data_IF_626372580084
#
_entry.id   IF_626372580084
#
_cell.length_a   1.000
_cell.length_b   1.000
_cell.length_c   1.000
_cell.angle_alpha   90.00
_cell.angle_beta   90.00
_cell.angle_gamma   90.00
#
_symmetry.space_group_name_H-M   'P 1'
#
loop_
_entity.id
_entity.type
_entity.pdbx_description
1 polymer ?
#
# COMPACT_ATOMS: atom_id res chain seq x y z
N UNK A 1 7.54 24.23 -6.45
CA UNK A 1 8.13 23.15 -6.88
C UNK A 1 8.74 23.07 -7.86
N UNK A 2 10.43 22.70 -7.87
CA UNK A 2 10.70 22.36 -9.44
C UNK A 2 11.05 20.94 -9.40
N UNK A 3 10.85 20.73 -10.97
CA UNK A 3 10.87 19.04 -11.61
C UNK A 3 11.54 18.03 -10.88
N UNK A 4 12.49 18.65 -10.87
CA UNK A 4 13.90 17.54 -10.64
C UNK A 4 13.50 17.34 -8.79
N UNK A 5 13.49 18.27 -7.78
CA UNK A 5 12.94 17.93 -6.61
C UNK A 5 11.74 17.07 -6.58
N UNK A 6 10.79 17.15 -7.34
CA UNK A 6 9.46 16.65 -7.13
C UNK A 6 9.91 14.58 -7.23
N UNK A 7 10.50 14.58 -8.75
CA UNK A 7 10.94 13.09 -9.26
C UNK A 7 11.45 12.70 -7.79
N UNK A 8 13.04 13.76 -7.60
CA UNK A 8 13.79 13.10 -6.00
C UNK A 8 12.79 12.31 -5.30
N UNK A 9 11.95 13.37 -4.61
CA UNK A 9 11.00 12.83 -3.57
C UNK A 9 9.72 11.82 -3.97
N UNK A 10 9.37 11.65 -4.91
CA UNK A 10 8.76 10.96 -5.59
C UNK A 10 9.60 9.32 -5.36
N UNK A 11 10.83 9.21 -5.85
CA UNK A 11 11.64 7.93 -5.53
C UNK A 11 11.56 7.61 -4.26
N UNK A 12 11.77 8.19 -3.17
CA UNK A 12 11.67 8.10 -1.83
C UNK A 12 10.73 7.38 -1.25
N UNK A 13 9.45 8.31 -1.98
CA UNK A 13 7.97 8.16 -1.00
C UNK A 13 7.46 6.56 -1.71
N UNK A 14 7.53 6.39 -3.22
CA UNK A 14 7.12 5.27 -3.50
C UNK A 14 7.84 3.81 -2.93
N UNK A 15 9.17 3.54 -2.37
CA UNK A 15 8.82 2.34 -1.64
C UNK A 15 8.90 2.34 -0.24
N UNK A 16 9.06 3.75 0.49
CA UNK A 16 8.12 3.90 1.76
C UNK A 16 6.97 3.27 1.78
N UNK A 17 5.69 4.01 0.80
CA UNK A 17 4.43 3.48 0.62
C UNK A 17 4.49 1.84 0.35
N UNK A 18 4.95 1.48 -0.42
CA UNK A 18 5.05 -0.04 -0.82
C UNK A 18 5.35 -0.66 0.78
N UNK A 19 6.43 -0.52 1.61
CA UNK A 19 6.47 -1.34 2.45
C UNK A 19 5.29 -0.89 4.08
N UNK A 20 4.99 0.46 3.61
CA UNK A 20 3.70 0.44 4.54
C UNK A 20 2.49 -0.15 4.37
N UNK A 21 2.03 -0.12 2.67
CA UNK A 21 1.02 -1.13 2.19
C UNK A 21 1.13 -3.25 2.69
N UNK A 22 2.47 -3.49 2.41
CA UNK A 22 3.27 -4.86 2.82
C UNK A 22 2.52 -5.20 4.62
N UNK A 23 3.24 -4.17 5.23
CA UNK A 23 2.60 -3.92 6.94
C UNK A 23 1.33 -4.10 7.02
N UNK A 24 0.51 -3.23 6.48
CA UNK A 24 -0.95 -3.35 6.34
C UNK A 24 -1.48 -4.59 5.94
N UNK A 25 -1.49 -5.29 5.01
CA UNK A 25 -1.58 -6.30 4.00
C UNK A 25 -1.00 -7.63 5.69
N UNK A 26 -0.08 -7.70 5.99
CA UNK A 26 0.31 -8.45 6.93
C UNK A 26 -0.87 -8.38 8.09
N UNK A 27 -0.97 -7.10 8.95
CA UNK A 27 -1.82 -6.98 9.69
C UNK A 27 -3.33 -7.61 9.96
N UNK A 28 -3.78 -7.22 8.26
CA UNK A 28 -4.69 -7.28 7.68
C UNK A 28 -5.28 -9.10 7.42
N UNK A 29 -4.21 -9.76 7.26
CA UNK A 29 -4.37 -11.56 6.92
C UNK A 29 -4.45 -11.96 8.16
N UNK A 30 -3.72 -11.39 9.26
CA UNK A 30 -3.10 -12.45 10.29
C UNK A 30 -4.55 -12.14 11.65
N UNK A 31 -5.06 -10.62 11.04
CA UNK A 31 -6.65 -10.75 11.89
C UNK A 31 -7.59 -11.30 11.45
N UNK A 32 -7.70 -11.80 10.21
CA UNK A 32 -8.44 -12.12 9.23
C UNK A 32 -8.85 -13.86 9.63
N UNK A 33 -7.33 -14.41 9.61
CA UNK A 33 -7.11 -15.81 9.88
C UNK A 33 -7.64 -16.57 11.21
N UNK A 34 -6.84 -15.57 12.69
CA UNK A 34 -7.62 -15.48 13.57
C UNK A 34 -8.99 -15.71 14.23
N UNK A 35 -9.64 -14.59 13.38
CA UNK A 35 -11.39 -14.30 13.38
C UNK A 35 -11.66 -15.72 12.72
N UNK A 36 -11.05 -16.08 11.81
CA UNK A 36 -12.12 -17.32 11.22
C UNK A 36 -11.69 -18.31 11.62
N UNK A 37 -10.88 -18.87 12.44
CA UNK A 37 -10.40 -20.42 13.00
C UNK A 37 -10.53 -20.17 14.60
N UNK A 38 -10.04 -19.14 15.75
CA UNK A 38 -10.11 -18.93 17.34
C UNK A 38 -11.48 -19.06 17.52
N UNK A 39 -12.41 -17.88 17.26
CA UNK A 39 -13.40 -17.74 17.99
C UNK A 39 -14.49 -19.05 17.80
N UNK A 40 -14.69 -19.78 16.09
CA UNK A 40 -14.96 -20.78 16.02
C UNK A 40 -14.86 -22.00 16.87
N UNK A 41 -13.42 -21.98 17.08
CA UNK A 41 -13.13 -22.86 17.75
C UNK A 41 -12.68 -23.40 19.33
N UNK A 42 -13.09 -22.45 19.36
CA UNK A 42 -13.42 -21.95 21.17
C UNK A 42 -14.45 -21.84 21.37
N UNK A 43 -15.47 -22.38 20.50
CA UNK A 43 -17.19 -22.28 21.01
C UNK A 43 -17.25 -23.35 22.21
N UNK A 44 -17.81 -22.79 23.33
CA UNK A 44 -18.10 -23.49 24.18
C UNK A 44 -17.16 -23.91 25.67
N UNK A 45 -16.05 -23.31 24.86
CA UNK A 45 -14.98 -22.71 26.28
C UNK A 45 -15.27 -21.19 26.83
N UNK A 46 -15.65 -21.78 28.64
CA UNK A 46 -14.89 -20.27 29.12
C UNK A 46 -14.01 -20.15 29.98
N UNK A 47 -12.64 -19.25 29.11
CA UNK A 47 -11.49 -19.12 29.96
C UNK A 47 -10.71 -17.63 30.55
N UNK A 48 -10.20 -17.53 30.85
CA UNK A 48 -10.08 -15.93 30.98
C UNK A 48 -8.64 -15.66 29.70
N UNK A 49 -7.80 -16.76 29.15
CA UNK A 49 -7.67 -16.66 27.83
C UNK A 49 -8.19 -15.98 26.27
N UNK A 50 -9.57 -16.04 26.45
CA UNK A 50 -10.72 -15.40 25.48
C UNK A 50 -10.44 -13.90 25.90
N UNK A 51 -9.83 -13.14 27.17
CA UNK A 51 -9.92 -11.97 27.12
C UNK A 51 -8.69 -11.45 26.82
N UNK A 52 -7.37 -12.29 27.23
CA UNK A 52 -6.31 -11.56 26.00
C UNK A 52 -6.30 -11.88 24.67
N UNK A 53 -6.83 -12.76 23.90
CA UNK A 53 -6.93 -12.71 22.77
C UNK A 53 -7.84 -11.67 22.30
N UNK A 54 -9.08 -11.49 23.11
CA UNK A 54 -9.81 -10.47 22.20
C UNK A 54 -8.99 -8.91 22.39
N UNK A 55 -8.14 -8.75 23.38
CA UNK A 55 -6.92 -7.80 23.39
C UNK A 55 -6.25 -7.79 22.35
N UNK A 56 -5.36 -8.88 22.00
CA UNK A 56 -4.54 -9.07 20.94
C UNK A 56 -5.49 -8.85 19.44
N UNK A 57 -6.89 -9.37 19.64
CA UNK A 57 -7.38 -9.04 17.96
C UNK A 57 -7.40 -7.17 18.15
N UNK A 58 -7.98 -6.34 19.13
CA UNK A 58 -8.41 -5.14 18.97
C UNK A 58 -6.79 -4.52 18.53
N UNK A 59 -5.62 -4.82 19.08
CA UNK A 59 -3.97 -4.34 19.12
C UNK A 59 -4.34 -4.87 17.30
N UNK A 60 -4.43 -5.16 16.86
CA UNK A 60 -4.27 -6.04 15.35
C UNK A 60 -5.15 -4.87 14.60
N UNK A 61 -6.45 -4.90 14.81
CA UNK A 61 -7.34 -3.94 14.27
C UNK A 61 -6.98 -2.36 14.53
N UNK A 62 -6.31 -1.95 15.58
CA UNK A 62 -6.15 -0.53 15.63
C UNK A 62 -4.66 -0.61 14.97
N UNK A 63 -3.86 -1.17 14.97
CA UNK A 63 -2.44 -1.16 13.84
C UNK A 63 -2.91 -0.59 12.68
N UNK A 64 -4.01 -1.52 12.21
CA UNK A 64 -4.04 -2.06 10.66
C UNK A 64 -4.89 -0.07 10.84
N UNK A 65 -5.74 0.30 11.22
CA UNK A 65 -6.54 1.35 11.21
C UNK A 65 -5.20 2.68 10.98
N UNK A 66 -4.29 2.71 11.82
CA UNK A 66 -3.02 3.18 11.74
C UNK A 66 -1.98 3.31 11.01
N UNK A 67 -2.47 2.18 10.36
CA UNK A 67 -0.94 2.32 8.82
C UNK A 67 -2.07 2.53 8.03
N UNK A 68 -2.99 2.28 7.71
CA UNK A 68 -4.37 2.18 6.64
C UNK A 68 -3.80 4.33 6.60
N UNK A 69 -4.50 4.54 7.83
CA UNK A 69 -4.66 5.83 7.76
C UNK A 69 -3.59 6.48 7.37
N UNK A 70 -2.30 6.53 8.07
CA UNK A 70 -0.93 6.95 7.49
C UNK A 70 -0.59 6.53 6.36
N UNK A 71 -0.82 5.53 4.99
CA UNK A 71 -1.07 6.03 3.70
C UNK A 71 -1.52 6.98 3.06
N UNK A 72 -2.84 7.58 3.77
CA UNK A 72 -3.49 8.55 3.19
C UNK A 72 -3.25 9.67 3.57
N UNK A 73 -2.16 9.80 4.69
CA UNK A 73 -2.22 11.09 5.93
C UNK A 73 -1.65 12.31 4.98
N UNK A 74 -2.09 13.76 5.62
CA UNK A 74 -1.85 14.87 5.19
C UNK A 74 -1.85 15.52 6.16
N UNK A 75 -1.25 16.79 6.51
CA UNK A 75 -1.36 17.91 7.27
C UNK A 75 -2.36 18.89 7.19
N UNK A 76 -2.96 19.27 7.79
CA UNK A 76 -3.65 20.79 7.37
C UNK A 76 -3.39 22.22 7.54
N UNK A 77 -2.24 21.67 8.25
CA UNK A 77 -1.23 23.27 8.94
C UNK A 77 -0.21 23.52 7.91
N UNK A 78 0.06 22.75 6.74
CA UNK A 78 1.24 23.29 5.84
C UNK A 78 0.49 22.94 4.21
N UNK A 79 0.33 23.62 3.53
CA UNK A 79 0.23 23.50 1.82
C UNK A 79 1.52 21.49 1.57
N UNK A 80 0.55 21.12 0.57
CA UNK A 80 1.10 19.77 0.64
C UNK A 80 2.45 19.70 -0.45
N UNK A 81 2.50 20.45 -0.95
CA UNK A 81 3.83 21.24 -1.76
C UNK A 81 4.95 20.54 -0.95
N UNK A 82 4.89 21.62 0.54
CA UNK A 82 5.76 21.48 1.87
C UNK A 82 5.90 20.31 2.75
N UNK A 83 5.04 19.08 2.26
CA UNK A 83 4.50 18.16 3.02
C UNK A 83 5.67 16.81 3.12
N UNK A 84 6.72 16.45 4.12
CA UNK A 84 7.64 15.26 3.87
C UNK A 84 7.07 13.92 4.41
N UNK A 85 5.56 14.26 3.90
CA UNK A 85 4.42 12.88 3.82
C UNK A 85 4.69 11.61 2.89
N UNK A 86 5.50 10.31 3.11
CA UNK A 86 4.69 9.47 2.21
C UNK A 86 3.44 8.55 1.93
N UNK A 87 2.49 10.03 1.41
CA UNK A 87 1.07 9.30 0.47
C UNK A 87 0.92 9.51 0.13
N UNK A 88 -0.54 8.70 -0.44
CA UNK A 88 -1.22 8.78 -1.87
C UNK A 88 -1.61 9.79 -1.94
N UNK A 89 -2.11 11.30 -1.10
CA UNK A 89 -2.30 12.12 -1.88
C UNK A 89 -1.06 13.31 -1.98
N UNK A 90 -0.04 12.75 -1.32
CA UNK A 90 1.25 14.01 -1.76
C UNK A 90 1.85 13.34 -2.81
N UNK A 91 1.87 11.73 -3.02
CA UNK A 91 1.97 11.78 -4.53
C UNK A 91 1.62 12.16 -5.66
N UNK A 92 0.12 11.73 -5.35
CA UNK A 92 -0.97 12.67 -6.19
C UNK A 92 -0.64 13.92 -6.73
N UNK A 93 -0.85 14.73 -5.78
CA UNK A 93 -0.05 16.20 -5.34
C UNK A 93 1.40 15.92 -6.77
N UNK A 94 2.24 15.15 -6.60
CA UNK A 94 3.87 15.41 -6.89
C UNK A 94 3.52 14.76 -8.79
N UNK A 95 2.79 13.98 -8.88
CA UNK A 95 2.59 13.75 -10.28
C UNK A 95 1.85 15.13 -10.77
N UNK A 96 1.03 15.59 -10.71
CA UNK A 96 0.32 16.95 -10.92
C UNK A 96 1.43 18.46 -11.17
N UNK A 97 2.79 18.29 -10.64
CA UNK A 97 3.74 19.07 -10.85
C UNK A 97 3.72 18.78 -12.54
N UNK A 98 4.14 20.01 -13.13
CA UNK A 98 4.73 19.96 -14.19
C UNK A 98 5.33 19.25 -14.86
N UNK A 99 5.63 18.63 -15.88
CA UNK A 99 7.15 18.54 -16.11
C UNK A 99 7.46 16.86 -15.24
N UNK A 100 7.05 16.48 -14.41
CA UNK A 100 6.98 15.57 -13.68
C UNK A 100 6.77 13.97 -14.38
N UNK A 101 5.90 13.82 -14.86
CA UNK A 101 5.23 12.86 -15.94
C UNK A 101 6.27 12.86 -17.05
N UNK A 102 6.67 13.88 -17.67
CA UNK A 102 7.69 13.62 -18.86
C UNK A 102 8.79 13.25 -18.74
N UNK A 103 9.40 13.46 -17.09
CA UNK A 103 10.55 13.35 -16.21
C UNK A 103 10.30 12.02 -15.98
N UNK A 104 9.35 10.99 -15.76
CA UNK A 104 9.51 9.72 -15.40
C UNK A 104 9.14 9.17 -16.56
N UNK A 105 8.82 9.57 -17.43
CA UNK A 105 8.84 8.56 -18.79
C UNK A 105 10.13 8.49 -19.85
N UNK A 106 10.92 9.87 -19.48
CA UNK A 106 12.39 9.45 -19.88
C UNK A 106 12.97 8.71 -19.16
N UNK A 107 12.62 8.53 -17.42
CA UNK A 107 13.37 7.44 -16.51
C UNK A 107 12.68 6.08 -17.06
N UNK A 108 11.77 6.35 -17.45
CA UNK A 108 11.38 4.46 -17.82
C UNK A 108 11.84 4.13 -18.84
N UNK A 109 12.17 4.95 -20.08
CA UNK A 109 12.73 4.39 -21.04
C UNK A 109 14.41 4.03 -20.79
N UNK A 110 14.82 4.10 -19.64
CA UNK A 110 16.02 3.95 -19.14
C UNK A 110 15.95 2.07 -18.44
N UNK A 111 14.68 1.83 -18.11
CA UNK A 111 14.53 0.69 -17.36
C UNK A 111 15.02 -0.70 -17.29
N UNK A 112 15.38 -0.90 -18.75
CA UNK A 112 15.97 -2.12 -19.29
C UNK A 112 17.43 -2.09 -19.55
N UNK A 113 18.40 -2.15 -18.70
CA UNK A 113 19.60 -2.05 -19.01
C UNK A 113 20.04 -3.48 -19.25
N UNK A 114 20.25 -3.39 -20.40
CA UNK A 114 20.46 -4.52 -21.52
C UNK A 114 21.09 -4.40 -22.62
N UNK A 115 21.18 -3.35 -23.15
CA UNK A 115 21.84 -3.10 -24.82
C UNK A 115 22.67 -1.91 -24.68
N UNK A 116 23.62 -1.96 -23.47
CA UNK A 116 24.86 -1.15 -23.50
C UNK A 116 26.04 -1.58 -24.52
N UNK A 117 25.23 -3.25 -25.28
CA UNK A 117 25.78 -3.48 -26.22
C UNK A 117 25.61 -3.10 -28.03
N UNK A 118 24.68 -2.56 -27.77
CA UNK A 118 24.58 -1.53 -28.73
C UNK A 118 24.79 0.13 -28.71
N UNK A 119 25.10 0.39 -27.89
CA UNK A 119 25.42 1.95 -27.85
C UNK A 119 27.12 1.91 -27.56
N UNK A 120 27.78 0.65 -27.07
CA UNK A 120 29.41 0.66 -27.00
C UNK A 120 30.10 1.25 -28.67
N UNK A 121 30.75 1.18 -28.27
CA UNK A 121 31.99 1.89 -29.55
C UNK A 121 32.51 0.61 -30.31
N UNK A 122 32.72 -0.09 -29.87
CA UNK A 122 33.61 -1.49 -29.93
C UNK A 122 32.98 -2.25 -31.18
N UNK A 123 33.62 -2.32 -31.88
CA UNK A 123 34.24 -3.53 -33.36
C UNK A 123 32.78 -3.80 -34.07
N UNK A 124 33.45 -4.21 -35.33
CA UNK A 124 32.90 -4.10 -36.97
C UNK A 124 31.43 -5.23 -36.22
N UNK A 125 30.07 -4.44 -36.42
CA UNK A 125 29.21 -5.21 -36.21
C UNK A 125 28.71 -5.61 -37.88
N UNK A 126 27.82 -5.79 -37.62
CA UNK A 126 27.11 -6.18 -38.49
C UNK A 126 25.62 -4.99 -39.20
N UNK A 127 25.80 -4.35 -40.07
CA UNK A 127 24.51 -3.60 -40.16
C UNK A 127 23.38 -3.71 -39.74
N UNK A 128 22.54 -5.35 -40.06
CA UNK A 128 21.66 -5.33 -40.36
C UNK A 128 21.50 -6.10 -38.66
N UNK A 129 21.86 -6.72 -38.01
CA UNK A 129 22.20 -6.89 -36.60
C UNK A 129 22.40 -5.94 -36.03
N UNK A 130 22.64 -4.30 -35.84
CA UNK A 130 22.50 -3.52 -35.43
C UNK A 130 21.16 -2.41 -35.61
N UNK A 131 20.89 -2.48 -36.92
CA UNK A 131 19.07 -1.98 -37.23
C UNK A 131 18.16 -2.48 -36.38
N UNK A 132 18.39 -4.11 -36.45
CA UNK A 132 17.25 -5.02 -35.59
C UNK A 132 16.87 -4.51 -34.51
N UNK A 133 18.46 -4.44 -33.54
CA UNK A 133 18.45 -4.59 -32.15
C UNK A 133 18.06 -3.37 -31.36
N UNK A 134 18.38 -1.97 -32.82
CA UNK A 134 17.51 -0.60 -32.50
C UNK A 134 16.67 -0.39 -32.33
N UNK A 135 15.74 -1.16 -33.39
CA UNK A 135 14.47 -1.46 -33.53
C UNK A 135 13.52 -2.15 -32.70
N UNK A 136 14.24 -3.03 -31.93
CA UNK A 136 13.88 -3.44 -30.84
C UNK A 136 13.90 -2.78 -29.64
N UNK A 137 15.17 -1.85 -29.35
CA UNK A 137 15.09 -1.27 -27.86
C UNK A 137 14.10 0.01 -27.88
N UNK A 138 13.89 0.84 -29.34
CA UNK A 138 12.64 1.78 -29.89
C UNK A 138 11.18 1.55 -29.31
N UNK A 139 11.07 -0.03 -30.11
CA UNK A 139 9.52 -0.47 -29.62
C UNK A 139 9.38 -0.49 -27.93
N UNK A 140 10.58 -0.81 -27.53
CA UNK A 140 10.57 -1.25 -26.02
C UNK A 140 10.78 0.09 -25.10
N UNK A 141 10.98 0.59 -25.54
CA UNK A 141 11.20 2.14 -25.06
C UNK A 141 10.02 3.17 -25.04
N UNK A 142 9.56 2.90 -26.18
CA UNK A 142 8.21 3.08 -26.88
C UNK A 142 7.03 2.32 -25.79
N UNK A 143 7.03 1.56 -25.63
CA UNK A 143 6.16 0.32 -24.76
C UNK A 143 6.14 0.69 -23.20
N UNK A 144 7.63 0.92 -22.84
CA UNK A 144 7.88 1.36 -21.63
C UNK A 144 6.99 2.57 -21.08
N UNK A 145 7.62 3.88 -21.63
CA UNK A 145 6.98 5.27 -21.68
C UNK A 145 5.16 5.18 -21.36
N UNK A 146 4.39 4.32 -22.26
CA UNK A 146 3.77 3.94 -23.12
C UNK A 146 3.18 3.49 -20.76
N UNK A 147 3.24 2.78 -20.66
CA UNK A 147 3.57 1.85 -19.22
C UNK A 147 3.19 2.76 -17.92
N UNK A 148 4.27 3.83 -18.22
CA UNK A 148 4.49 4.68 -16.78
C UNK A 148 3.34 5.58 -17.09
N UNK A 149 3.36 6.23 -18.45
CA UNK A 149 1.92 6.86 -18.48
C UNK A 149 0.50 6.54 -18.01
N UNK A 150 0.47 4.97 -18.25
CA UNK A 150 -0.95 4.66 -18.24
C UNK A 150 -0.75 4.60 -16.42
N UNK A 151 -0.06 4.08 -15.60
CA UNK A 151 -0.16 4.09 -14.48
C UNK A 151 -0.18 5.00 -13.91
N UNK A 152 0.41 6.20 -14.18
CA UNK A 152 0.37 7.62 -13.53
C UNK A 152 -1.46 8.20 -13.60
N UNK A 153 -2.00 7.78 -14.73
CA UNK A 153 -2.86 8.49 -15.29
C UNK A 153 -4.03 7.69 -14.87
N UNK A 154 -3.71 6.64 -14.13
CA UNK A 154 -4.85 5.15 -13.57
C UNK A 154 -4.85 5.72 -11.92
N UNK A 155 -3.29 6.30 -11.54
CA UNK A 155 -3.05 6.69 -10.10
C UNK A 155 -3.80 8.25 -10.09
N UNK A 156 -3.79 8.78 -10.63
CA UNK A 156 -4.58 10.39 -10.85
C UNK A 156 -6.21 9.76 -11.07
N UNK A 157 -6.91 8.74 -11.61
CA UNK A 157 -8.42 8.25 -11.64
C UNK A 157 -8.56 7.90 -9.89
N UNK A 158 -7.39 6.91 -9.45
CA UNK A 158 -7.94 6.46 -7.82
C UNK A 158 -8.09 8.01 -7.43
N UNK A 159 -6.70 8.88 -7.45
CA UNK A 159 -6.91 9.65 -6.32
C UNK A 159 -8.20 10.79 -6.31
N UNK A 160 -8.65 10.84 -7.68
CA UNK A 160 -9.68 11.57 -7.66
C UNK A 160 -10.75 11.35 -7.19
N UNK A 161 -11.22 10.32 -6.84
CA UNK A 161 -12.32 9.16 -6.24
C UNK A 161 -12.00 9.80 -4.30
N UNK A 162 -10.98 9.67 -4.66
CA UNK A 162 -10.79 9.64 -2.93
C UNK A 162 -11.09 11.09 -1.93
N UNK A 163 -10.67 11.88 -3.40
CA UNK A 163 -10.94 13.65 -3.18
C UNK A 163 -12.41 13.87 -3.06
N UNK A 164 -13.14 13.37 -3.79
CA UNK A 164 -14.67 13.46 -4.14
C UNK A 164 -15.76 12.52 -2.52
N UNK A 165 -16.39 14.08 -2.10
CA UNK A 165 -17.13 13.40 -0.92
C UNK A 165 -18.36 12.63 -1.05
N UNK A 166 -18.92 12.71 -2.15
CA UNK A 166 -19.76 11.61 -2.40
C UNK A 166 -19.32 10.05 -2.83
N UNK A 167 -18.14 9.85 -2.56
CA UNK A 167 -17.72 8.25 -2.64
C UNK A 167 -17.71 7.64 -1.68
N UNK A 168 -17.85 6.59 -1.35
CA UNK A 168 -17.72 5.83 -0.35
C UNK A 168 -16.40 5.74 0.25
N UNK A 169 -15.78 6.07 -0.53
CA UNK A 169 -14.21 5.72 -0.67
C UNK A 169 -13.70 7.21 0.58
N UNK A 170 -14.45 8.18 0.04
CA UNK A 170 -13.79 9.30 0.57
C UNK A 170 -14.71 9.48 2.53
N UNK A 171 -15.72 8.72 2.29
CA UNK A 171 -15.96 8.81 3.55
C UNK A 171 -15.75 7.80 4.48
N UNK A 172 -15.07 6.46 4.30
CA UNK A 172 -14.44 5.76 4.70
C UNK A 172 -13.19 6.26 4.99
N UNK A 173 -11.81 7.04 4.46
CA UNK A 173 -11.51 7.75 4.69
C UNK A 173 -11.16 8.83 5.62
N UNK A 174 -12.58 9.78 5.94
CA UNK A 174 -12.88 10.50 6.72
C UNK A 174 -13.25 10.21 8.37
N UNK A 175 -13.47 8.91 8.44
CA UNK A 175 -13.88 8.09 9.67
C UNK A 175 -12.77 7.37 9.91
N UNK A 176 -11.82 6.97 9.25
CA UNK A 176 -10.58 6.47 9.91
C UNK A 176 -9.69 7.38 10.00
N UNK A 177 -9.60 8.69 9.37
CA UNK A 177 -9.03 10.29 9.64
C UNK A 177 -9.05 10.86 10.88
N UNK A 178 -10.74 10.72 11.40
CA UNK A 178 -11.42 11.21 12.48
C UNK A 178 -11.21 10.10 13.64
N UNK A 179 -10.99 9.04 13.60
CA UNK A 179 -10.63 8.03 15.00
C UNK A 179 -9.13 8.20 15.22
N UNK A 180 -8.81 8.33 14.40
CA UNK A 180 -7.05 8.42 14.56
C UNK A 180 -6.83 9.70 15.48
N UNK A 181 -6.93 11.03 14.62
CA UNK A 181 -6.97 12.19 15.42
C UNK A 181 -7.67 12.38 16.65
N UNK A 182 -8.91 12.03 16.59
CA UNK A 182 -9.47 12.29 17.73
C UNK A 182 -9.41 11.60 18.85
N UNK A 183 -9.54 10.44 18.42
CA UNK A 183 -9.47 9.05 19.84
C UNK A 183 -8.65 8.78 20.15
N UNK A 184 -7.34 8.26 19.16
CA UNK A 184 -6.00 7.92 19.20
C UNK A 184 -5.07 9.26 20.13
N UNK A 185 -4.75 9.88 19.15
CA UNK A 185 -3.76 10.74 18.90
C UNK A 185 -4.19 11.47 20.38
N UNK A 186 -5.24 12.37 20.44
CA UNK A 186 -5.50 13.19 21.61
C UNK A 186 -6.87 12.87 22.59
N UNK A 187 -7.64 11.87 22.69
CA UNK A 187 -8.18 11.33 23.38
C UNK A 187 -9.30 12.68 23.83
N UNK A 188 -9.75 13.44 23.15
CA UNK A 188 -10.56 14.90 23.30
C UNK A 188 -12.08 14.48 24.10
N UNK A 189 -12.39 15.07 24.88
CA UNK A 189 -13.48 14.53 25.77
C UNK A 189 -14.42 15.48 24.81
N UNK A 190 -13.81 16.32 24.39
CA UNK A 190 -14.94 17.71 23.09
C UNK A 190 -15.25 17.23 22.35
N UNK A 191 -14.32 16.25 21.30
CA UNK A 191 -14.89 16.01 19.82
C UNK A 191 -14.85 14.64 19.70
N UNK A 192 -15.82 13.58 19.87
CA UNK A 192 -15.50 12.17 19.93
C UNK A 192 -16.21 12.22 18.37
N UNK A 193 -15.56 11.34 17.69
CA UNK A 193 -15.99 10.40 16.05
C UNK A 193 -17.04 10.73 15.91
N UNK A 194 -17.92 11.45 14.60
CA UNK A 194 -18.98 11.36 14.68
C UNK A 194 -19.60 10.20 14.05
N UNK A 195 -18.85 8.88 13.60
CA UNK A 195 -18.93 7.51 13.83
C UNK A 195 -17.60 6.97 13.28
N UNK A 196 -17.47 5.65 14.48
CA UNK A 196 -16.70 4.95 14.51
C UNK A 196 -16.07 4.60 12.66
N UNK A 197 -14.70 4.27 12.89
CA UNK A 197 -14.68 3.22 11.28
C UNK A 197 -15.26 1.76 11.38
N UNK A 198 -15.77 1.56 10.41
CA UNK A 198 -16.58 0.18 10.28
C UNK A 198 -14.92 -0.98 9.77
N UNK A 199 -15.51 -1.87 9.99
CA UNK A 199 -14.30 -3.17 9.57
C UNK A 199 -14.25 -3.09 8.11
N UNK A 200 -15.51 -2.91 7.32
CA UNK A 200 -15.50 -2.77 5.45
C UNK A 200 -14.53 -1.88 4.94
N UNK A 201 -14.51 -0.69 6.05
CA UNK A 201 -13.56 0.99 5.72
C UNK A 201 -12.42 0.55 5.75
N UNK A 202 -11.48 -0.08 6.70
CA UNK A 202 -10.34 -0.84 6.57
C UNK A 202 -9.72 -1.81 5.45
N UNK A 203 -10.54 -2.40 5.35
CA UNK A 203 -10.49 -3.46 3.88
C UNK A 203 -10.67 -2.60 2.72
N UNK A 204 -11.71 -1.74 2.79
CA UNK A 204 -11.70 -1.29 1.10
C UNK A 204 -10.77 -0.09 1.32
N UNK A 205 -9.87 0.65 2.01
CA UNK A 205 -9.50 1.63 2.02
C UNK A 205 -7.65 0.87 1.81
N UNK A 206 -7.45 -0.58 2.37
CA UNK A 206 -6.33 -1.41 2.07
C UNK A 206 -6.33 -1.50 0.70
N UNK A 207 -7.10 -2.28 -0.01
CA UNK A 207 -7.47 -2.46 -1.35
C UNK A 207 -6.93 -1.25 -2.15
N UNK A 208 -7.35 -0.32 -2.02
CA UNK A 208 -7.06 1.24 -2.49
C UNK A 208 -5.62 1.60 -2.35
N UNK A 209 -4.74 1.15 -1.16
CA UNK A 209 -3.92 1.76 -1.24
C UNK A 209 -3.30 0.52 -1.33
N UNK A 210 -3.46 -0.93 -1.70
CA UNK A 210 -2.87 -2.00 -2.77
C UNK A 210 -2.30 -1.46 -4.34
N UNK A 211 -3.44 -0.39 -4.40
CA UNK A 211 -3.54 -0.16 -6.07
C UNK A 211 -2.67 0.63 -6.55
N UNK A 212 -2.86 1.66 -5.11
CA UNK A 212 -1.82 2.76 -5.74
C UNK A 212 -0.39 2.57 -5.44
N UNK A 213 -0.55 1.75 -4.45
CA UNK A 213 1.38 1.30 -4.05
C UNK A 213 1.72 0.64 -5.71
N UNK A 214 0.70 -0.50 -6.25
CA UNK A 214 1.08 -1.00 -7.22
C UNK A 214 1.52 -0.64 -8.36
N UNK A 215 0.49 0.96 -8.65
CA UNK A 215 0.68 1.94 -9.90
C UNK A 215 1.89 2.98 -9.56
N UNK A 216 1.83 3.09 -8.19
CA UNK A 216 3.33 3.94 -8.21
C UNK A 216 4.61 3.37 -8.41
N UNK A 217 4.48 2.32 -7.77
CA UNK A 217 5.86 1.36 -8.12
C UNK A 217 6.04 1.17 -9.58
N UNK A 218 5.36 0.74 -10.40
CA UNK A 218 5.15 0.56 -11.72
C UNK A 218 5.80 1.86 -12.45
N UNK A 219 4.58 2.98 -11.83
CA UNK A 219 5.18 4.21 -12.80
C UNK A 219 7.11 5.08 -12.56
N UNK A 220 7.07 4.44 -11.46
CA UNK A 220 8.31 5.01 -11.08
C UNK A 220 9.61 4.28 -10.96
N UNK A 221 9.70 2.86 -10.68
CA UNK A 221 10.86 1.66 -11.13
C UNK A 221 10.19 0.71 -11.71
N UNK A 222 9.67 0.72 -12.52
CA UNK A 222 9.04 -0.28 -13.66
C UNK A 222 8.75 -1.17 -12.80
N UNK A 223 8.61 -1.78 -11.69
CA UNK A 223 8.24 -2.73 -10.77
C UNK A 223 6.89 -3.20 -10.80
N UNK A 224 6.31 -4.42 -11.31
CA UNK A 224 5.45 -5.08 -11.36
C UNK A 224 5.10 -5.67 -9.91
N UNK A 225 4.51 -5.03 -8.76
CA UNK A 225 4.08 -5.58 -7.75
C UNK A 225 2.72 -6.78 -7.16
N UNK A 226 3.23 -7.65 -6.98
CA UNK A 226 2.07 -8.38 -6.99
C UNK A 226 1.67 -8.78 -5.46
N UNK A 227 0.97 -7.82 -4.74
CA UNK A 227 0.40 -8.30 -3.52
C UNK A 227 -0.82 -9.03 -3.45
N UNK A 228 -1.04 -9.73 -4.29
CA UNK A 228 -2.07 -10.88 -4.49
C UNK A 228 -1.26 -12.23 -3.89
N UNK A 229 0.06 -12.20 -4.26
CA UNK A 229 0.68 -13.51 -3.73
C UNK A 229 0.87 -13.40 -2.35
N UNK A 230 1.66 -11.69 -2.29
CA UNK A 230 1.72 -11.78 -0.72
C UNK A 230 0.29 -12.13 -0.10
N UNK A 231 -0.42 -11.55 -0.60
CA UNK A 231 -2.10 -11.97 0.88
C UNK A 231 -1.95 -13.24 0.47
N UNK A 232 -1.99 -14.32 0.28
CA UNK A 232 -1.86 -15.37 -0.39
C UNK A 232 -1.06 -16.28 1.15
N UNK A 233 0.22 -15.45 0.65
CA UNK A 233 1.57 -16.72 1.87
C UNK A 233 1.34 -15.75 3.04
N UNK A 234 0.85 -14.81 3.01
CA UNK A 234 0.50 -14.00 4.37
C UNK A 234 -0.49 -14.39 5.10
N UNK A 235 -1.96 -15.08 4.46
CA UNK A 235 -2.76 -15.63 5.12
C UNK A 235 -2.53 -17.20 5.44
N UNK A 236 -1.99 -18.32 4.82
CA UNK A 236 -1.81 -19.17 4.46
C UNK A 236 -0.44 -19.35 5.97
N UNK A 237 0.19 -18.52 6.23
CA UNK A 237 0.94 -17.98 7.15
C UNK A 237 0.07 -18.46 8.65
N UNK A 238 -0.55 -16.88 8.49
CA UNK A 238 -1.40 -17.00 9.27
C UNK A 238 -2.45 -18.07 9.85
N UNK A 239 -2.91 -18.57 8.96
CA UNK A 239 -3.59 -19.74 9.47
C UNK A 239 -2.85 -20.45 10.23
N UNK A 240 -1.79 -21.58 9.38
CA UNK A 240 -0.77 -21.94 10.36
C UNK A 240 -0.49 -21.84 11.66
N UNK A 241 -0.36 -20.11 12.01
CA UNK A 241 -0.45 -19.89 13.13
C UNK A 241 -1.62 -19.70 14.12
N UNK A 242 -2.70 -19.64 13.31
CA UNK A 242 -3.97 -19.59 14.46
C UNK A 242 -4.57 -21.00 14.56
N UNK A 243 -4.31 -22.13 13.54
CA UNK A 243 -4.36 -23.42 14.32
C UNK A 243 -3.74 -23.78 15.47
N UNK A 244 -2.08 -23.48 15.62
CA UNK A 244 -1.44 -23.68 16.81
C UNK A 244 -1.92 -23.00 17.78
N UNK A 245 -1.96 -21.81 18.08
CA UNK A 245 -2.89 -20.88 19.24
C UNK A 245 -4.27 -21.62 19.42
N UNK A 246 -5.07 -21.60 19.06
CA UNK A 246 -6.36 -22.71 19.11
C UNK A 246 -6.01 -24.00 19.74
N UNK A 247 -4.68 -24.82 19.19
CA UNK A 247 -4.44 -26.08 19.90
C UNK A 247 -4.24 -25.33 21.29
N UNK A 248 -3.00 -25.04 21.50
CA UNK A 248 -2.66 -24.39 22.89
C UNK A 248 -3.99 -24.32 23.52
N UNK A 249 -4.87 -22.82 23.18
CA UNK A 249 -5.69 -22.37 24.67
C UNK A 249 -6.95 -23.46 24.20
N UNK A 250 -6.85 -24.52 23.62
CA UNK A 250 -8.20 -25.73 24.16
C UNK A 250 -7.30 -26.47 25.42
N UNK A 251 -5.86 -27.18 25.26
CA UNK A 251 -5.33 -27.61 25.96
C UNK A 251 -5.27 -27.29 27.50
N UNK A 252 -4.70 -25.47 27.14
CA UNK A 252 -5.13 -24.97 28.82
C UNK A 252 -6.43 -24.63 29.33
N UNK A 253 -7.50 -24.90 28.39
CA UNK A 253 -8.87 -24.86 29.26
C UNK A 253 -9.34 -26.33 29.38
N UNK A 254 -8.87 -26.99 28.92
CA UNK A 254 -9.55 -28.91 29.61
C UNK A 254 -8.31 -29.06 30.83
N UNK A 255 -7.13 -28.04 31.20
CA UNK A 255 -5.91 -28.44 32.62
C UNK A 255 -6.64 -27.51 33.58
N UNK A 256 -7.75 -26.77 33.47
CA UNK A 256 -7.76 -25.92 34.15
C UNK A 256 -9.47 -26.32 35.00
N UNK A 257 -10.06 -27.26 34.08
CA UNK A 257 -11.24 -28.36 34.79
C UNK A 257 -10.90 -29.35 34.99
N UNK A 258 -9.97 -29.66 35.41
CA UNK A 258 -9.65 -31.05 36.09
C UNK A 258 -9.26 -30.48 37.81
#
# INVERSE_FOLDING_TARGET
MDCKDAIERIQKIVPMLRHDVETAILSHEVMEAQNAIVPPGLKGYQTDFVQTYGAIQNALVLKLAMDVARVFDVSTGRPLERQDMASIPVLGMLFGVPGVVNGLMTHASSWISGVEWANGDDAERDADIEAVAREMLYSEQAFDKETCKAAIDEFANLTSRLSDPTTGEAAALSRVKAFRNRRLAHSLFTKEPDAYPKYDDLTLLLELAKKAAKLSSLAVEGLEVDFAEQTTRNRENANGYAVIVLEGLKCSADDEGS
#
